data_IF_905849785642
#
_entry.id   IF_905849785642
#
_cell.length_a   1.000
_cell.length_b   1.000
_cell.length_c   1.000
_cell.angle_alpha   90.00
_cell.angle_beta   90.00
_cell.angle_gamma   90.00
#
_symmetry.space_group_name_H-M   'P 1'
#
loop_
_entity.id
_entity.type
_entity.pdbx_description
1 polymer ?
#
# COMPACT_ATOMS: atom_id res chain seq x y z
N UNK A 1 17.10 -13.83 13.93
CA UNK A 1 16.24 -12.68 13.30
C UNK A 1 17.22 -12.53 11.75
N UNK A 2 16.42 -13.02 10.77
CA UNK A 2 16.49 -12.45 9.70
C UNK A 2 16.42 -10.77 9.72
N UNK A 3 17.14 -10.09 9.49
CA UNK A 3 17.31 -8.55 8.91
C UNK A 3 16.21 -8.59 8.02
N UNK A 4 15.23 -7.55 8.12
CA UNK A 4 14.11 -7.36 7.38
C UNK A 4 14.67 -6.06 6.41
N UNK A 5 15.36 -6.92 5.33
CA UNK A 5 16.52 -5.35 4.96
C UNK A 5 15.50 -4.66 3.84
N UNK A 6 15.06 -3.67 4.43
CA UNK A 6 14.38 -2.68 3.93
C UNK A 6 14.75 -1.78 2.71
N UNK A 7 15.99 -2.95 1.60
CA UNK A 7 16.26 -2.07 0.26
C UNK A 7 16.08 -1.72 -0.52
N UNK A 8 15.97 -1.11 -1.00
CA UNK A 8 15.05 -0.37 -2.27
C UNK A 8 16.10 -1.56 -3.40
N UNK A 9 16.80 -2.21 -2.90
CA UNK A 9 17.46 -2.98 -3.91
C UNK A 9 16.54 -4.32 -4.14
N UNK A 10 15.71 -4.34 -3.18
CA UNK A 10 14.53 -5.77 -3.50
C UNK A 10 13.71 -5.12 -4.58
N UNK A 11 13.55 -6.08 -5.13
CA UNK A 11 12.18 -5.38 -6.39
C UNK A 11 10.73 -5.35 -5.99
N UNK A 12 10.50 -6.16 -5.13
CA UNK A 12 9.35 -6.21 -4.16
C UNK A 12 8.97 -4.88 -3.71
N UNK A 13 9.65 -4.92 -2.60
CA UNK A 13 10.15 -3.67 -1.82
C UNK A 13 9.57 -2.59 -2.68
N UNK A 14 10.53 -2.22 -3.79
CA UNK A 14 10.69 -0.74 -4.60
C UNK A 14 9.21 -0.70 -5.15
N UNK A 15 8.66 -2.15 -5.34
CA UNK A 15 7.50 -2.13 -6.59
C UNK A 15 6.27 -1.73 -5.47
N UNK A 16 6.54 -2.33 -4.14
CA UNK A 16 5.16 -1.97 -3.04
C UNK A 16 5.30 -0.44 -2.98
N UNK A 17 6.60 0.09 -2.60
CA UNK A 17 6.79 1.62 -2.24
C UNK A 17 6.34 2.55 -3.37
N UNK A 18 6.45 2.02 -4.65
CA UNK A 18 5.93 2.79 -5.93
C UNK A 18 4.51 3.03 -6.12
N UNK A 19 3.94 1.60 -5.16
CA UNK A 19 1.96 2.01 -5.63
C UNK A 19 1.62 2.47 -4.10
N UNK A 20 2.18 1.72 -2.77
CA UNK A 20 1.58 2.26 -1.57
C UNK A 20 1.84 4.23 -1.42
N UNK A 21 3.76 4.45 -2.18
CA UNK A 21 3.46 6.01 -1.50
C UNK A 21 2.83 7.09 -2.20
N UNK A 22 1.74 7.06 -3.41
CA UNK A 22 1.03 7.45 -3.62
C UNK A 22 -0.75 7.35 -3.53
N UNK A 23 -0.68 6.69 -2.49
CA UNK A 23 -1.76 5.61 -1.67
C UNK A 23 -2.10 6.71 -0.86
N UNK A 24 -1.01 6.27 0.04
CA UNK A 24 -0.85 7.23 1.32
C UNK A 24 -1.21 8.66 1.39
N UNK A 25 -0.04 8.88 0.43
CA UNK A 25 -0.54 10.78 -0.24
C UNK A 25 -1.85 10.81 -0.01
N UNK A 26 -2.65 10.41 -1.44
CA UNK A 26 -4.02 10.68 -1.18
C UNK A 26 -4.72 10.22 0.15
N UNK A 27 -4.14 9.20 0.69
CA UNK A 27 -5.05 9.03 1.99
C UNK A 27 -5.12 9.90 2.98
N UNK A 28 -3.91 10.52 2.94
CA UNK A 28 -3.45 11.41 4.07
C UNK A 28 -4.19 12.97 3.56
N UNK A 29 -4.64 13.22 2.31
CA UNK A 29 -5.06 14.50 1.64
C UNK A 29 -6.83 14.09 2.11
N UNK A 30 -7.01 12.98 2.11
CA UNK A 30 -8.25 12.46 1.86
C UNK A 30 -8.56 12.89 4.03
N UNK A 31 -7.91 12.24 4.44
CA UNK A 31 -8.20 12.58 5.97
C UNK A 31 -8.18 14.12 6.28
N UNK A 32 -7.68 15.25 5.96
CA UNK A 32 -7.14 16.64 5.91
C UNK A 32 -8.58 16.92 5.36
N UNK A 33 -9.23 16.61 4.02
CA UNK A 33 -10.36 17.53 3.33
C UNK A 33 -11.87 16.79 3.93
N UNK A 34 -12.04 15.28 4.66
CA UNK A 34 -12.93 14.81 4.52
C UNK A 34 -13.50 15.09 5.91
N UNK A 35 -14.85 15.15 5.83
CA UNK A 35 -15.38 15.26 7.14
C UNK A 35 -14.93 14.18 8.42
N UNK A 36 -15.18 14.35 9.84
CA UNK A 36 -14.34 13.31 10.47
C UNK A 36 -15.09 11.71 10.47
N UNK A 37 -16.62 12.42 10.25
CA UNK A 37 -17.77 10.97 10.23
C UNK A 37 -17.58 10.39 9.04
N UNK A 38 -16.45 10.63 8.01
CA UNK A 38 -16.23 10.13 6.68
C UNK A 38 -14.82 9.68 6.46
N UNK A 39 -13.90 9.36 7.96
CA UNK A 39 -12.59 9.14 7.60
C UNK A 39 -12.08 7.96 7.82
N UNK A 40 -13.54 7.07 8.01
CA UNK A 40 -13.43 5.66 7.55
C UNK A 40 -13.06 5.08 6.19
N UNK A 41 -13.05 6.38 5.15
CA UNK A 41 -12.72 6.44 3.75
C UNK A 41 -11.36 6.17 3.26
N UNK A 42 -10.74 7.51 3.82
CA UNK A 42 -9.23 6.91 3.75
C UNK A 42 -8.63 5.81 4.50
N UNK A 43 -8.90 5.40 5.22
CA UNK A 43 -8.96 3.97 6.16
C UNK A 43 -9.34 2.80 4.89
N UNK A 44 -10.97 2.80 4.65
CA UNK A 44 -10.92 1.71 3.40
C UNK A 44 -9.83 1.86 2.39
N UNK A 45 -9.74 2.76 2.12
CA UNK A 45 -8.74 3.04 0.93
C UNK A 45 -7.18 2.68 0.75
N UNK A 46 -6.86 2.22 2.10
CA UNK A 46 -5.46 1.95 2.80
C UNK A 46 -6.08 0.58 1.96
N UNK A 47 -6.75 -0.05 3.19
CA UNK A 47 -6.97 -1.71 3.20
C UNK A 47 -6.99 -1.94 1.84
N UNK A 48 -7.73 -1.59 1.14
CA UNK A 48 -8.22 -1.87 -0.36
C UNK A 48 -6.86 -1.64 -1.45
N UNK A 49 -6.09 -0.93 -1.33
CA UNK A 49 -4.50 -0.81 -1.78
C UNK A 49 -3.98 -1.49 -1.06
N UNK A 50 -3.85 -2.02 0.11
CA UNK A 50 -2.67 -2.96 0.51
C UNK A 50 -3.10 -4.02 -0.14
N UNK A 51 -4.50 -4.62 0.55
CA UNK A 51 -5.23 -6.63 -0.42
C UNK A 51 -4.65 -6.50 -1.59
N UNK A 52 -4.94 -5.58 -2.53
CA UNK A 52 -4.66 -5.51 -3.77
C UNK A 52 -3.67 -5.69 -4.17
N UNK A 53 -2.28 -5.01 -3.86
CA UNK A 53 -1.18 -5.20 -3.56
C UNK A 53 -0.77 -7.05 -3.28
N UNK A 54 -1.09 -7.47 -2.24
CA UNK A 54 -1.09 -8.45 -1.67
C UNK A 54 -1.87 -9.96 -2.89
N UNK A 55 -3.24 -9.58 -3.18
CA UNK A 55 -3.31 -10.49 -4.45
C UNK A 55 -2.85 -10.10 -5.42
N UNK A 56 -2.51 -8.76 -6.35
CA UNK A 56 -1.14 -9.27 -7.25
C UNK A 56 0.01 -9.72 -6.65
N UNK A 57 0.79 -9.75 -5.72
CA UNK A 57 1.89 -10.30 -5.19
C UNK A 57 1.34 -11.69 -5.42
N UNK A 58 0.33 -12.49 -4.86
CA UNK A 58 0.10 -14.25 -4.82
C UNK A 58 -0.46 -14.52 -6.00
N UNK A 59 -0.92 -13.20 -6.85
CA UNK A 59 -1.10 -14.09 -8.14
C UNK A 59 -0.13 -13.82 -9.62
N UNK A 60 0.85 -13.26 -8.82
CA UNK A 60 2.48 -12.87 -9.72
C UNK A 60 3.37 -14.17 -9.26
N UNK A 61 3.43 -14.25 -8.08
CA UNK A 61 4.05 -15.62 -7.36
C UNK A 61 3.97 -17.10 -8.49
N UNK A 62 2.57 -16.75 -8.39
CA UNK A 62 1.59 -18.27 -9.07
C UNK A 62 1.85 -18.41 -10.69
N UNK A 63 2.54 -17.68 -11.67
CA UNK A 63 2.84 -17.25 -12.53
C UNK A 63 4.68 -17.25 -13.36
N UNK A 64 5.43 -17.58 -11.73
CA UNK A 64 6.87 -17.90 -12.12
C UNK A 64 7.12 -19.12 -11.51
#
# INVERSE_FOLDING_TARGET
MDRFDFSLNNKLVRAWLLIMLPVIAVAVILFWVVPAEFHFVPHLLLIVATSGFFFYFLFGKKRK
#
